data_IF_502475304729
#
_entry.id   IF_502475304729
#
_cell.length_a   1.000
_cell.length_b   1.000
_cell.length_c   1.000
_cell.angle_alpha   90.00
_cell.angle_beta   90.00
_cell.angle_gamma   90.00
#
_symmetry.space_group_name_H-M   'P 1'
#
loop_
_entity.id
_entity.type
_entity.pdbx_description
1 polymer ?
#
# COMPACT_ATOMS: atom_id res chain seq x y z
N UNK A 1 -8.42 -12.34 -5.61
CA UNK A 1 -7.35 -12.89 -4.86
C UNK A 1 -6.04 -11.88 -5.04
N UNK A 2 -5.19 -11.69 -3.80
CA UNK A 2 -3.82 -10.82 -3.33
C UNK A 2 -2.61 -11.81 -4.03
N UNK A 3 -1.96 -10.77 -5.18
CA UNK A 3 -0.81 -11.42 -5.46
C UNK A 3 0.48 -12.10 -3.98
N UNK A 4 0.76 -12.93 -4.31
CA UNK A 4 1.75 -13.29 -2.61
C UNK A 4 3.02 -12.43 -3.11
N UNK A 5 3.47 -11.58 -2.22
CA UNK A 5 4.52 -10.78 -1.80
C UNK A 5 5.87 -11.29 -2.34
N UNK A 6 5.97 -12.00 -2.38
CA UNK A 6 7.37 -12.98 -3.10
C UNK A 6 7.45 -12.36 -4.62
N UNK A 7 6.02 -13.18 -5.46
CA UNK A 7 6.14 -12.64 -6.48
C UNK A 7 5.89 -11.48 -6.90
N UNK A 8 5.27 -10.37 -6.29
CA UNK A 8 5.37 -8.86 -6.34
C UNK A 8 6.96 -8.33 -6.05
N UNK A 9 7.89 -8.98 -5.60
CA UNK A 9 9.69 -8.40 -5.34
C UNK A 9 10.18 -9.22 -6.75
N UNK A 10 9.59 -10.56 -7.05
CA UNK A 10 10.37 -11.12 -8.13
C UNK A 10 9.97 -10.35 -9.12
N UNK A 11 9.15 -10.30 -9.69
CA UNK A 11 8.36 -9.19 -11.10
C UNK A 11 8.90 -7.70 -11.16
N UNK A 12 9.16 -6.60 -10.07
CA UNK A 12 9.13 -5.65 -9.66
C UNK A 12 10.73 -5.32 -9.74
N UNK A 13 11.60 -6.70 -9.00
CA UNK A 13 12.79 -7.13 -8.82
C UNK A 13 13.47 -6.74 -10.72
N UNK A 14 12.80 -7.70 -11.05
CA UNK A 14 13.22 -8.49 -12.83
C UNK A 14 12.69 -6.70 -13.42
N UNK A 15 12.08 -6.14 -13.34
CA UNK A 15 11.50 -4.83 -14.26
C UNK A 15 12.18 -3.58 -14.16
N UNK A 16 12.87 -3.70 -13.08
CA UNK A 16 13.84 -2.54 -12.48
C UNK A 16 15.40 -2.61 -12.78
N UNK A 17 15.46 -4.32 -12.91
CA UNK A 17 17.02 -5.09 -12.97
C UNK A 17 18.07 -4.80 -12.18
N UNK A 18 17.51 -5.06 -10.83
CA UNK A 18 17.96 -4.65 -9.62
C UNK A 18 18.13 -5.70 -9.08
N UNK A 19 19.77 -5.96 -8.72
CA UNK A 19 20.23 -7.17 -8.10
C UNK A 19 19.82 -7.34 -6.29
N UNK A 20 19.70 -8.65 -6.34
CA UNK A 20 19.60 -8.72 -4.75
C UNK A 20 20.23 -7.92 -3.86
N UNK A 21 21.60 -7.77 -3.91
CA UNK A 21 22.29 -7.22 -3.50
C UNK A 21 22.24 -5.51 -2.96
N UNK A 22 21.85 -5.35 -3.99
CA UNK A 22 21.13 -3.84 -4.24
C UNK A 22 19.74 -3.61 -3.37
N UNK A 23 19.16 -4.40 -3.47
CA UNK A 23 17.75 -4.39 -2.69
C UNK A 23 17.74 -5.20 -1.56
N UNK A 24 18.51 -5.80 -1.10
CA UNK A 24 19.42 -6.21 0.41
C UNK A 24 19.80 -4.48 1.17
N UNK A 25 20.86 -3.84 0.32
CA UNK A 25 21.48 -2.57 1.04
C UNK A 25 20.29 -1.77 0.99
N UNK A 26 19.29 -1.34 0.30
CA UNK A 26 18.05 -0.55 0.39
C UNK A 26 17.27 -1.01 1.60
N UNK A 27 17.29 -2.13 1.39
CA UNK A 27 16.31 -2.92 2.91
C UNK A 27 17.10 -2.78 4.47
N UNK A 28 18.50 -2.23 3.82
CA UNK A 28 19.22 -2.41 5.24
C UNK A 28 19.34 -4.11 6.15
N UNK A 29 19.73 -4.90 5.41
CA UNK A 29 19.68 -6.40 5.65
C UNK A 29 21.73 -6.07 5.57
N UNK A 30 21.78 -6.67 6.82
CA UNK A 30 23.87 -6.87 7.10
C UNK A 30 23.83 -8.08 6.16
N UNK A 31 22.76 -9.08 5.47
CA UNK A 31 23.22 -10.81 5.00
C UNK A 31 22.14 -10.55 3.65
N UNK A 32 23.01 -11.00 2.18
CA UNK A 32 21.98 -11.25 1.26
C UNK A 32 21.07 -12.34 1.55
N UNK A 33 21.44 -13.63 2.12
CA UNK A 33 20.94 -14.53 3.05
C UNK A 33 19.69 -14.46 3.41
N UNK A 34 19.23 -13.24 3.87
CA UNK A 34 18.12 -13.11 4.19
C UNK A 34 16.94 -11.94 3.48
N UNK A 35 17.18 -12.12 2.41
CA UNK A 35 16.20 -11.69 0.86
C UNK A 35 16.32 -13.21 0.44
N UNK A 36 16.86 -13.52 0.18
CA UNK A 36 17.04 -15.11 -0.60
C UNK A 36 16.20 -16.16 0.17
N UNK A 37 16.28 -15.89 2.44
CA UNK A 37 14.86 -16.88 2.30
C UNK A 37 13.67 -16.35 2.57
N UNK A 38 13.79 -14.63 2.51
CA UNK A 38 12.21 -13.95 2.57
C UNK A 38 11.66 -14.88 0.79
N UNK A 39 12.32 -14.71 0.12
CA UNK A 39 11.79 -15.18 -1.07
C UNK A 39 11.38 -16.86 -1.23
N UNK A 40 12.45 -17.44 -0.22
CA UNK A 40 11.99 -19.24 -0.39
C UNK A 40 10.81 -18.97 0.65
N UNK A 41 10.53 -18.03 1.31
CA UNK A 41 9.25 -18.31 2.15
C UNK A 41 9.70 -19.42 3.65
N UNK A 42 10.95 -19.04 3.73
CA UNK A 42 11.40 -19.57 4.60
C UNK A 42 11.17 -18.39 5.91
N UNK A 43 11.80 -17.57 5.72
CA UNK A 43 11.20 -15.87 6.76
C UNK A 43 10.32 -14.96 6.38
N UNK A 44 9.64 -14.54 7.03
CA UNK A 44 8.79 -13.65 6.89
C UNK A 44 9.40 -12.05 6.77
N UNK A 45 8.84 -10.94 5.77
CA UNK A 45 9.12 -9.64 5.83
C UNK A 45 9.29 -8.71 7.48
N UNK A 46 10.36 -8.63 7.34
CA UNK A 46 9.59 -7.53 9.21
C UNK A 46 9.18 -6.50 8.48
N UNK A 47 8.41 -6.23 9.30
CA UNK A 47 6.44 -5.26 9.13
C UNK A 47 7.84 -3.92 9.01
N UNK A 48 9.17 -3.46 9.71
CA UNK A 48 9.60 -2.50 9.37
C UNK A 48 10.40 -2.18 8.85
N UNK A 49 10.70 -3.15 7.72
CA UNK A 49 11.13 -2.97 6.44
C UNK A 49 10.10 -2.81 5.40
N UNK A 50 8.84 -2.14 5.12
CA UNK A 50 7.63 -2.53 4.05
C UNK A 50 8.06 -1.29 3.78
N UNK A 51 8.40 0.15 4.30
CA UNK A 51 8.80 1.32 3.25
C UNK A 51 9.66 1.23 2.91
N UNK A 52 10.85 0.79 3.30
CA UNK A 52 11.90 0.81 2.76
C UNK A 52 11.77 -0.35 1.14
N UNK A 53 11.48 -1.74 1.62
CA UNK A 53 10.94 -1.90 0.27
C UNK A 53 10.00 -2.10 -0.76
N UNK A 54 9.36 -0.90 -0.24
CA UNK A 54 8.09 -0.06 -0.86
C UNK A 54 8.91 0.77 -1.92
N UNK A 55 10.02 1.64 -1.03
CA UNK A 55 10.82 2.48 -1.73
C UNK A 55 11.27 1.67 -2.87
N UNK A 56 12.17 0.88 -2.87
CA UNK A 56 13.12 -0.49 -3.47
C UNK A 56 12.11 -0.24 -4.93
N UNK A 57 11.37 -0.45 -4.45
CA UNK A 57 10.61 -1.58 -5.92
C UNK A 57 9.38 -0.64 -6.47
N UNK A 58 9.93 0.59 -6.30
CA UNK A 58 8.85 1.93 -7.20
C UNK A 58 6.82 1.58 -6.52
N UNK A 59 6.68 0.72 -5.25
CA UNK A 59 5.25 -0.06 -5.29
C UNK A 59 4.80 0.64 -3.91
N UNK A 60 3.26 0.77 -3.90
CA UNK A 60 3.10 1.64 -2.98
C UNK A 60 2.64 0.87 -1.55
N UNK A 61 3.03 1.45 -0.70
CA UNK A 61 3.94 1.02 0.33
C UNK A 61 2.74 -0.05 1.52
N UNK A 62 1.34 0.76 0.90
CA UNK A 62 -0.17 0.17 1.47
C UNK A 62 -0.34 -1.52 0.80
N UNK A 63 -0.03 -1.58 0.02
CA UNK A 63 0.04 -3.07 -0.73
C UNK A 63 1.01 -3.77 -0.58
N UNK A 64 2.41 -3.22 0.01
CA UNK A 64 3.42 -4.38 0.06
C UNK A 64 2.84 -4.51 1.29
N UNK A 65 2.57 -3.56 2.31
CA UNK A 65 2.05 -3.73 3.51
C UNK A 65 1.43 -4.81 3.91
N UNK A 66 -0.15 -4.94 3.25
CA UNK A 66 -1.01 -5.96 3.03
C UNK A 66 -0.41 -7.35 2.79
N UNK A 67 0.16 -7.20 1.46
CA UNK A 67 0.86 -8.41 1.11
C UNK A 67 2.02 -8.91 2.21
N UNK A 68 2.49 -8.25 2.99
CA UNK A 68 3.71 -8.84 4.17
C UNK A 68 2.71 -9.33 5.19
N UNK A 69 1.54 -8.89 5.44
CA UNK A 69 0.93 -9.12 6.55
C UNK A 69 -0.21 -10.29 6.29
N UNK A 70 -0.46 -10.75 5.31
CA UNK A 70 -1.17 -11.96 4.60
C UNK A 70 -0.55 -12.77 5.02
N UNK A 71 0.86 -12.46 4.51
CA UNK A 71 1.97 -13.75 4.71
C UNK A 71 2.05 -13.80 5.91
N UNK A 72 1.68 -13.30 7.26
CA UNK A 72 2.92 -13.12 8.44
C UNK A 72 1.52 -13.41 9.40
N UNK A 73 0.31 -13.07 8.93
CA UNK A 73 -0.93 -13.22 10.40
C UNK A 73 -2.46 -13.11 9.39
N UNK A 74 -2.71 -13.28 8.57
CA UNK A 74 -4.05 -13.19 7.74
C UNK A 74 -5.12 -12.61 9.01
N UNK A 75 -5.21 -13.03 9.73
CA UNK A 75 -6.55 -12.24 11.10
C UNK A 75 -5.99 -10.92 11.43
N UNK A 76 -4.55 -10.66 11.82
CA UNK A 76 -4.43 -9.08 11.48
C UNK A 76 -4.43 -7.94 10.70
N UNK A 77 -4.66 -8.67 9.71
CA UNK A 77 -5.37 -7.61 8.37
C UNK A 77 -7.17 -7.53 8.56
N UNK A 78 -7.67 -8.26 9.34
CA UNK A 78 -8.65 -7.66 8.93
C UNK A 78 -8.90 -6.87 10.83
N UNK A 79 -7.94 -7.38 12.02
CA UNK A 79 -8.64 -6.56 12.84
C UNK A 79 -7.86 -5.26 12.34
N UNK A 80 -6.70 -5.12 12.04
CA UNK A 80 -6.27 -3.87 11.77
C UNK A 80 -7.32 -2.90 10.48
N UNK A 81 -8.23 -3.59 10.23
CA UNK A 81 -8.69 -3.20 8.74
C UNK A 81 -10.85 -2.84 9.55
N UNK A 82 -10.29 -3.54 10.95
CA UNK A 82 -11.50 -2.78 12.03
C UNK A 82 -11.55 -1.82 12.83
N UNK A 83 -10.08 -2.24 13.14
CA UNK A 83 -9.63 -1.29 14.18
C UNK A 83 -9.19 0.27 13.78
N UNK A 84 -8.53 0.73 12.22
CA UNK A 84 -7.51 1.46 11.79
C UNK A 84 -8.49 1.88 10.31
N UNK A 85 -9.68 1.54 10.35
CA UNK A 85 -10.83 1.81 9.27
C UNK A 85 -11.38 3.00 10.13
N UNK A 86 -11.12 3.99 10.44
CA UNK A 86 -12.11 5.08 10.81
C UNK A 86 -12.99 5.29 9.88
N UNK A 87 -12.89 4.57 8.36
CA UNK A 87 -13.73 5.34 7.24
C UNK A 87 -14.55 3.93 6.90
N UNK A 88 -14.97 3.54 7.28
CA UNK A 88 -16.63 2.51 6.95
C UNK A 88 -16.93 3.23 5.52
N UNK A 89 -16.18 3.87 4.81
CA UNK A 89 -16.81 4.47 3.75
C UNK A 89 -17.53 3.19 3.22
N UNK A 90 -18.93 3.94 2.31
CA UNK A 90 -19.61 2.62 1.89
C UNK A 90 -19.28 2.97 0.49
N UNK A 91 -19.36 2.12 -0.77
CA UNK A 91 -18.70 2.74 -2.26
C UNK A 91 -19.03 4.20 -2.82
N UNK A 92 -20.33 4.63 -1.94
CA UNK A 92 -20.94 5.95 -2.32
C UNK A 92 -19.70 7.26 -1.93
N UNK A 93 -19.32 7.12 -0.60
CA UNK A 93 -18.20 8.10 -0.38
C UNK A 93 -17.38 7.95 -0.70
N UNK A 94 -16.44 6.13 -1.09
CA UNK A 94 -15.51 6.10 -1.67
C UNK A 94 -15.49 7.25 -3.14
N UNK A 95 -16.46 6.71 -3.76
CA UNK A 95 -16.55 7.21 -5.54
C UNK A 95 -16.72 8.79 -4.90
N UNK A 96 -17.26 9.59 -3.74
CA UNK A 96 -17.21 11.11 -3.79
C UNK A 96 -16.01 11.16 -3.20
N UNK A 97 -15.08 10.70 -2.74
CA UNK A 97 -13.46 10.97 -2.67
C UNK A 97 -12.61 10.91 -3.95
N UNK A 98 -12.83 9.78 -4.50
CA UNK A 98 -12.30 9.04 -5.51
C UNK A 98 -12.50 11.14 -6.78
N UNK A 99 -13.93 11.36 -7.29
CA UNK A 99 -14.25 12.31 -7.65
C UNK A 99 -13.34 13.53 -7.22
N UNK A 100 -13.25 13.41 -5.99
CA UNK A 100 -12.93 14.81 -5.09
C UNK A 100 -11.52 14.89 -5.61
N UNK A 101 -10.84 14.33 -5.47
CA UNK A 101 -9.01 13.94 -5.90
C UNK A 101 -8.94 13.98 -7.54
N UNK A 102 -9.52 13.59 -8.15
CA UNK A 102 -9.35 13.62 -9.58
C UNK A 102 -10.03 14.98 -10.28
N UNK A 103 -10.75 15.80 -9.08
CA UNK A 103 -11.07 17.18 -9.27
C UNK A 103 -9.94 18.18 -9.11
N UNK A 104 -9.66 17.95 -8.01
CA UNK A 104 -8.82 19.01 -7.20
C UNK A 104 -7.32 18.75 -7.47
N UNK A 105 -6.63 17.26 -7.50
CA UNK A 105 -5.65 16.53 -6.86
C UNK A 105 -5.52 16.95 -5.84
N UNK A 106 -4.16 17.04 -5.31
CA UNK A 106 -3.82 17.05 -3.70
C UNK A 106 -3.71 18.86 -3.81
N UNK A 107 -4.63 20.01 -4.45
CA UNK A 107 -4.87 20.81 -3.91
C UNK A 107 -5.94 20.93 -2.62
N UNK A 108 -6.31 21.69 -2.12
CA UNK A 108 -7.39 21.64 -1.19
C UNK A 108 -8.25 22.37 -1.76
N UNK A 109 -9.46 21.53 -1.99
CA UNK A 109 -10.51 21.45 -2.21
C UNK A 109 -11.84 21.71 -0.81
N UNK A 110 -12.87 22.91 -1.00
CA UNK A 110 -13.55 22.62 0.14
C UNK A 110 -15.15 22.42 -0.77
N UNK A 111 -15.19 21.06 -0.48
CA UNK A 111 -17.04 20.76 -0.80
C UNK A 111 -18.15 21.73 -0.16
N UNK A 112 -18.80 22.03 -1.07
CA UNK A 112 -20.28 23.14 -0.64
C UNK A 112 -21.25 21.84 -0.65
N UNK A 113 -22.05 22.09 0.24
CA UNK A 113 -23.23 20.98 0.43
C UNK A 113 -24.50 22.03 0.29
N UNK A 114 -25.44 21.84 -0.72
CA UNK A 114 -26.92 22.79 -0.78
C UNK A 114 -28.15 21.76 0.14
N UNK A 115 -28.20 22.06 1.03
CA UNK A 115 -29.10 21.63 2.24
C UNK A 115 -30.13 21.63 1.16
N UNK A 116 -30.89 20.37 1.25
CA UNK A 116 -32.60 20.65 0.57
C UNK A 116 -32.31 19.57 -1.00
N UNK A 117 -31.35 20.29 -1.83
CA UNK A 117 -31.52 19.18 -2.67
C UNK A 117 -30.29 17.79 -2.95
N UNK A 118 -30.28 17.90 -2.10
CA UNK A 118 -28.65 16.60 -1.92
C UNK A 118 -27.85 16.50 -2.67
N UNK A 119 -27.25 17.91 -3.16
CA UNK A 119 -26.40 18.30 -3.85
C UNK A 119 -24.59 18.56 -3.11
N UNK A 120 -23.62 17.88 -3.42
CA UNK A 120 -22.31 18.20 -3.47
C UNK A 120 -21.96 18.82 -4.38
N UNK A 121 -21.60 20.25 -3.91
CA UNK A 121 -20.84 20.54 -5.26
C UNK A 121 -18.97 20.56 -4.86
N UNK A 122 -18.34 20.46 -6.02
CA UNK A 122 -16.79 21.08 -5.39
C UNK A 122 -16.34 21.74 -6.20
N UNK A 123 -16.07 22.77 -5.24
CA UNK A 123 -15.42 24.08 -6.16
C UNK A 123 -13.94 23.90 -5.84
N UNK A 124 -13.33 24.10 -7.17
CA UNK A 124 -11.53 23.88 -7.40
C UNK A 124 -11.32 25.32 -7.70
N UNK A 125 -10.03 25.83 -6.65
CA UNK A 125 -9.96 27.08 -7.28
C UNK A 125 -8.78 26.93 -9.11
#
# INVERSE_FOLDING_TARGET
MSVPLVQQIEARQAELGLTDRQLCDALGFEREITLVLIKQGTMKLPITKVPALAAALSLEPVDVFRAALQGSSPDLISVIEEVFNPLHLTTSEMRLIRHLRDLAGDRPAAPMVFDGKGVIALVTP
#
